data_IF_343392313395
#
_entry.id   IF_343392313395
#
_cell.length_a   1.000
_cell.length_b   1.000
_cell.length_c   1.000
_cell.angle_alpha   90.00
_cell.angle_beta   90.00
_cell.angle_gamma   90.00
#
_symmetry.space_group_name_H-M   'P 1'
#
loop_
_entity.id
_entity.type
_entity.pdbx_description
1 polymer ?
#
# COMPACT_ATOMS: atom_id res chain seq x y z
N UNK A 1 -28.25 -8.20 -7.97
CA UNK A 1 -29.39 -7.85 -6.75
C UNK A 1 -28.70 -9.25 -5.76
N UNK A 2 -28.40 -8.54 -4.45
CA UNK A 2 -27.79 -9.71 -3.46
C UNK A 2 -29.30 -10.49 -2.87
N UNK A 3 -28.78 -12.29 -3.17
CA UNK A 3 -29.40 -12.97 -2.61
C UNK A 3 -29.35 -13.59 -1.45
N UNK A 4 -28.46 -13.03 -0.38
CA UNK A 4 -27.97 -14.03 0.85
C UNK A 4 -28.81 -14.02 1.68
N UNK A 5 -30.29 -13.04 1.76
CA UNK A 5 -30.83 -13.81 2.37
C UNK A 5 -31.90 -14.73 2.16
N UNK A 6 -31.44 -15.35 1.25
CA UNK A 6 -31.94 -17.15 1.10
C UNK A 6 -30.92 -17.88 1.38
N UNK A 7 -29.98 -17.61 1.97
CA UNK A 7 -28.83 -18.65 1.79
C UNK A 7 -28.99 -19.09 3.47
N UNK A 8 -28.74 -20.19 4.15
CA UNK A 8 -28.67 -20.96 5.75
C UNK A 8 -27.97 -19.81 6.17
N UNK A 9 -28.40 -19.54 7.57
CA UNK A 9 -27.75 -18.27 8.43
C UNK A 9 -26.12 -18.47 8.98
N UNK A 10 -25.38 -19.57 8.61
CA UNK A 10 -24.36 -20.13 9.15
C UNK A 10 -23.47 -19.94 7.35
N UNK A 11 -23.85 -19.92 6.25
CA UNK A 11 -23.69 -19.88 4.85
C UNK A 11 -23.32 -18.24 4.44
N UNK A 12 -24.47 -17.22 5.23
CA UNK A 12 -24.83 -16.06 5.16
C UNK A 12 -23.50 -15.14 5.76
N UNK A 13 -23.30 -15.69 6.86
CA UNK A 13 -22.03 -14.87 8.08
C UNK A 13 -20.61 -15.17 7.10
N UNK A 14 -20.58 -16.58 6.54
CA UNK A 14 -19.51 -16.45 5.53
C UNK A 14 -19.40 -15.87 4.78
N UNK A 15 -20.26 -15.78 4.01
CA UNK A 15 -20.32 -14.60 2.45
C UNK A 15 -20.24 -13.29 2.58
N UNK A 16 -20.86 -12.69 3.84
CA UNK A 16 -20.78 -11.86 3.69
C UNK A 16 -19.74 -10.67 4.37
N UNK A 17 -18.86 -11.84 4.61
CA UNK A 17 -17.62 -11.43 5.60
C UNK A 17 -16.58 -10.18 4.20
N UNK A 18 -16.94 -8.94 4.71
CA UNK A 18 -16.42 -8.30 3.96
C UNK A 18 -14.70 -8.38 3.38
N UNK A 19 -14.20 -8.07 2.27
CA UNK A 19 -12.95 -8.51 1.62
C UNK A 19 -11.94 -7.63 2.75
N UNK A 20 -10.51 -8.14 3.52
CA UNK A 20 -10.43 -7.52 4.15
C UNK A 20 -9.40 -6.59 3.51
N UNK A 21 -9.39 -5.16 4.08
CA UNK A 21 -8.82 -4.17 3.24
C UNK A 21 -6.90 -4.19 4.56
N UNK A 22 -6.25 -3.37 3.34
CA UNK A 22 -4.74 -3.06 4.06
C UNK A 22 -4.40 -1.89 3.51
N UNK A 23 -3.76 -0.86 4.62
CA UNK A 23 -2.94 0.26 4.48
C UNK A 23 -2.07 -0.20 3.76
N UNK A 24 -1.01 0.82 3.10
CA UNK A 24 0.28 0.71 2.52
C UNK A 24 0.74 1.85 3.11
N UNK A 25 2.04 2.12 4.38
CA UNK A 25 2.86 3.02 4.23
C UNK A 25 3.79 3.10 3.99
N UNK A 26 4.42 3.83 3.22
CA UNK A 26 6.03 3.91 2.88
C UNK A 26 6.68 4.20 4.08
N UNK A 27 7.85 4.02 4.59
CA UNK A 27 8.16 4.08 5.61
C UNK A 27 9.79 4.91 5.57
N UNK A 28 9.92 5.94 6.49
CA UNK A 28 11.30 6.70 5.85
C UNK A 28 12.74 6.22 6.03
N UNK A 29 13.46 6.12 5.72
CA UNK A 29 15.10 5.54 6.07
C UNK A 29 15.85 6.33 6.09
N UNK A 30 17.65 6.70 6.10
CA UNK A 30 18.59 7.34 6.20
C UNK A 30 19.18 7.26 4.71
N UNK A 31 19.05 6.11 3.84
CA UNK A 31 20.16 5.86 2.93
C UNK A 31 18.81 6.04 1.85
N UNK A 32 17.53 6.18 1.49
CA UNK A 32 16.96 5.90 0.12
C UNK A 32 16.93 7.67 -0.32
N UNK A 33 17.09 7.73 -1.73
CA UNK A 33 17.82 9.25 -2.22
C UNK A 33 15.73 9.79 -2.06
N UNK A 34 15.66 10.95 -2.02
CA UNK A 34 14.09 11.47 -2.25
C UNK A 34 13.52 11.02 -3.76
N UNK A 35 14.33 11.29 -4.88
CA UNK A 35 13.97 11.17 -5.83
C UNK A 35 14.10 9.66 -6.32
N UNK A 36 14.46 8.55 -5.70
CA UNK A 36 14.21 7.24 -5.66
C UNK A 36 12.04 7.18 -5.13
N UNK A 37 12.45 7.45 -3.97
CA UNK A 37 10.71 7.48 -3.04
C UNK A 37 9.88 8.47 -4.32
N UNK A 38 10.52 9.67 -4.69
CA UNK A 38 9.25 10.16 -5.72
C UNK A 38 9.06 9.16 -6.57
N UNK A 39 9.82 8.35 -7.61
CA UNK A 39 9.82 7.35 -8.51
C UNK A 39 8.65 6.39 -8.10
N UNK A 40 9.09 5.75 -6.84
CA UNK A 40 7.85 4.82 -6.75
C UNK A 40 6.88 5.26 -6.44
N UNK A 41 6.57 6.29 -5.96
CA UNK A 41 5.58 6.78 -5.85
C UNK A 41 4.13 6.84 -7.12
N UNK A 42 5.12 7.28 -8.05
CA UNK A 42 4.81 7.46 -9.38
C UNK A 42 4.62 6.28 -10.05
N UNK A 43 5.14 5.41 -9.89
CA UNK A 43 5.65 3.75 -10.81
C UNK A 43 4.18 2.79 -9.95
N UNK A 44 4.38 2.75 -8.50
CA UNK A 44 3.45 1.92 -8.20
C UNK A 44 2.21 2.29 -7.61
N UNK A 45 1.98 3.90 -7.17
CA UNK A 45 1.21 4.06 -6.56
C UNK A 45 0.11 5.70 -7.66
N UNK A 46 0.55 5.58 -8.58
CA UNK A 46 -0.47 6.19 -9.60
C UNK A 46 -0.24 7.40 -9.43
N UNK A 47 0.55 7.87 -8.69
CA UNK A 47 0.62 9.81 -8.25
C UNK A 47 1.54 10.15 -9.75
N UNK A 48 1.04 11.64 -9.49
CA UNK A 48 1.45 12.81 -10.48
C UNK A 48 2.54 13.11 -9.58
N UNK A 49 3.68 14.00 -9.89
CA UNK A 49 5.02 14.31 -9.72
C UNK A 49 4.82 15.52 -8.68
N UNK A 50 3.35 16.16 -8.39
CA UNK A 50 3.24 16.67 -7.25
C UNK A 50 3.02 16.33 -6.18
N UNK A 51 1.89 15.18 -6.39
CA UNK A 51 1.62 14.38 -5.52
C UNK A 51 2.37 13.42 -5.14
N UNK A 52 3.48 13.10 -5.77
CA UNK A 52 4.30 12.08 -5.25
C UNK A 52 5.58 13.04 -4.34
N UNK A 53 5.52 14.44 -4.74
CA UNK A 53 6.99 14.99 -3.68
C UNK A 53 6.25 15.25 -2.96
N UNK A 54 5.07 15.72 -2.86
CA UNK A 54 4.07 15.84 -1.51
C UNK A 54 4.22 15.25 -0.61
N UNK A 55 3.82 13.50 -1.10
CA UNK A 55 3.65 12.74 -0.10
C UNK A 55 5.43 12.05 0.65
N UNK A 56 6.30 12.32 -0.64
CA UNK A 56 7.87 12.13 -0.31
C UNK A 56 7.78 13.01 0.75
N UNK A 57 7.58 14.19 1.13
CA UNK A 57 7.91 14.94 2.08
C UNK A 57 7.44 14.83 3.20
N UNK A 58 6.45 14.12 3.47
CA UNK A 58 5.43 13.65 4.30
C UNK A 58 6.15 12.54 4.81
N UNK A 59 6.54 11.34 4.12
CA UNK A 59 7.69 10.66 4.82
C UNK A 59 8.53 11.11 5.32
N UNK A 60 9.30 12.14 4.81
CA UNK A 60 10.35 12.87 5.52
C UNK A 60 10.94 13.24 6.67
N UNK A 61 9.26 13.69 6.69
CA UNK A 61 9.12 14.92 7.86
C UNK A 61 8.52 13.88 9.17
N UNK A 62 7.25 13.28 8.51
CA UNK A 62 6.74 12.28 10.14
C UNK A 62 6.71 10.45 9.89
N UNK A 63 8.24 10.45 9.41
CA UNK A 63 8.48 8.73 9.52
C UNK A 63 7.96 7.86 8.32
N UNK A 64 6.96 8.14 7.70
CA UNK A 64 5.51 7.54 7.17
C UNK A 64 5.06 8.13 6.55
N UNK A 65 4.46 7.95 5.72
CA UNK A 65 2.98 8.52 4.42
C UNK A 65 1.73 7.17 4.75
N UNK A 66 1.01 7.37 4.53
CA UNK A 66 0.30 6.45 3.51
C UNK A 66 0.20 6.84 1.81
N UNK A 67 0.18 5.17 1.66
CA UNK A 67 0.41 5.73 0.24
C UNK A 67 -1.07 4.76 -0.27
N UNK A 68 -1.74 4.33 -0.10
CA UNK A 68 -3.04 3.82 -0.51
C UNK A 68 -3.54 2.65 0.64
N UNK A 69 -4.85 2.28 0.31
CA UNK A 69 -5.65 1.55 0.70
C UNK A 69 -6.41 0.68 -0.37
N UNK A 70 -5.72 -1.00 -0.15
CA UNK A 70 -6.20 -1.72 -1.27
C UNK A 70 -7.02 -3.18 -0.42
N UNK A 71 -7.09 -4.03 -1.26
CA UNK A 71 -7.54 -5.07 -0.97
C UNK A 71 -6.06 -5.68 -0.54
N UNK A 72 -6.15 -7.02 0.20
CA UNK A 72 -5.34 -7.75 0.80
C UNK A 72 -4.00 -8.26 -0.22
N UNK A 73 -4.91 -9.17 -1.45
CA UNK A 73 -4.68 -9.58 -2.30
C UNK A 73 -3.64 -8.42 -2.85
N UNK A 74 -3.64 -7.07 -3.48
CA UNK A 74 -3.57 -5.80 -4.00
C UNK A 74 -2.31 -5.61 -3.67
N UNK A 75 -2.51 -5.82 -1.89
CA UNK A 75 -1.40 -4.49 -1.30
C UNK A 75 -0.67 -5.36 -1.22
N UNK A 76 -0.54 -7.23 -0.44
CA UNK A 76 0.82 -7.56 -0.71
C UNK A 76 1.45 -8.09 -2.00
N UNK A 77 1.11 -7.84 -3.39
CA UNK A 77 1.49 -8.12 -4.45
C UNK A 77 2.15 -6.72 -4.84
N UNK A 78 1.68 -5.69 -4.33
CA UNK A 78 1.90 -4.42 -4.63
C UNK A 78 3.34 -4.16 -3.67
N UNK A 79 2.95 -4.53 -2.01
CA UNK A 79 3.95 -4.39 -1.17
C UNK A 79 5.65 -5.32 -1.58
N UNK A 80 5.36 -6.60 -2.06
CA UNK A 80 6.27 -7.16 -2.48
C UNK A 80 7.17 -6.55 -4.08
N UNK A 81 6.42 -6.13 -4.65
CA UNK A 81 6.90 -5.44 -6.36
C UNK A 81 8.12 -4.39 -5.63
N UNK A 82 7.42 -3.56 -4.66
CA UNK A 82 8.02 -2.29 -4.22
C UNK A 82 9.32 -2.64 -3.33
N UNK A 83 9.44 -3.14 -2.45
CA UNK A 83 10.34 -4.39 -1.41
C UNK A 83 11.46 -4.96 -1.90
N UNK A 84 10.97 -5.17 -3.48
CA UNK A 84 12.02 -6.20 -4.36
C UNK A 84 12.61 -5.27 -5.34
N UNK A 85 11.92 -4.20 -6.01
CA UNK A 85 12.46 -2.94 -7.13
C UNK A 85 13.69 -1.98 -5.75
N UNK A 86 12.79 -1.77 -4.65
CA UNK A 86 13.86 -1.09 -4.29
C UNK A 86 15.32 -1.72 -3.68
N UNK A 87 15.00 -3.16 -3.21
CA UNK A 87 16.41 -4.07 -2.99
C UNK A 87 17.13 -4.79 -4.23
N UNK A 88 16.41 -4.35 -5.25
CA UNK A 88 17.33 -4.79 -7.03
C UNK A 88 18.12 -3.56 -6.97
N UNK A 89 17.41 -2.01 -6.58
CA UNK A 89 18.41 -0.79 -6.82
C UNK A 89 19.22 -0.20 -5.67
N UNK A 90 19.39 -0.95 -4.82
CA UNK A 90 20.07 -1.19 -3.70
C UNK A 90 19.84 -0.21 -2.82
N UNK A 91 18.71 0.53 -2.44
CA UNK A 91 17.71 1.30 -1.82
C UNK A 91 16.99 0.17 -0.12
N UNK A 92 17.52 0.70 0.73
CA UNK A 92 16.41 -0.06 1.81
C UNK A 92 15.18 0.16 2.11
N UNK A 93 14.56 1.14 1.07
CA UNK A 93 13.33 1.42 1.02
C UNK A 93 12.20 0.51 1.80
N UNK A 94 11.30 0.55 2.35
CA UNK A 94 10.24 -0.79 2.29
C UNK A 94 8.44 -0.22 2.54
N UNK A 95 7.67 -1.06 2.28
CA UNK A 95 6.78 -0.54 2.52
C UNK A 95 5.98 -1.13 3.92
N UNK A 96 5.30 -0.92 4.50
CA UNK A 96 4.76 -1.26 5.43
C UNK A 96 3.13 -1.57 5.44
N UNK A 97 2.76 -2.99 5.71
CA UNK A 97 1.15 -3.14 5.16
C UNK A 97 0.47 -3.25 7.15
N UNK A 98 -0.35 -2.59 7.15
CA UNK A 98 -0.96 -2.62 8.16
C UNK A 98 -2.48 -2.56 7.90
N UNK A 99 -2.86 -3.83 8.39
CA UNK A 99 -4.46 -4.62 8.01
C UNK A 99 -5.59 -3.30 9.29
N UNK A 100 -6.65 -3.31 8.18
CA UNK A 100 -7.52 -1.74 8.65
C UNK A 100 -8.70 -2.84 9.39
#
# INVERSE_FOLDING_TARGET
>A
MNNLLKLPKNIRKKKINVPKKIALYLLNDDFTSMDFVVKILIMYFNKNNHEAEKLMMKVHTYGKALCGIYSLDIGITKRNAVNKYSRDNSYPLKLSLIHI
#
